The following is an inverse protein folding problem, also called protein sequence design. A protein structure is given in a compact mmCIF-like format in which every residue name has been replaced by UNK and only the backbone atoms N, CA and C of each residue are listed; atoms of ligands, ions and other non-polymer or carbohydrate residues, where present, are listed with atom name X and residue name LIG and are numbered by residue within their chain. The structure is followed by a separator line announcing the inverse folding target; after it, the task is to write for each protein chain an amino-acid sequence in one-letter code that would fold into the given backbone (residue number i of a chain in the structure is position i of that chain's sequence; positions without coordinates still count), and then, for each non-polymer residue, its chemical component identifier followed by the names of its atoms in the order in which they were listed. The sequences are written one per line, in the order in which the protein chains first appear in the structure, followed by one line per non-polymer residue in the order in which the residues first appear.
data_IF_567886256165
#
_entry.id   IF_567886256165
#
_cell.length_a   1.000
_cell.length_b   1.000
_cell.length_c   1.000
_cell.angle_alpha   90.00
_cell.angle_beta   90.00
_cell.angle_gamma   90.00
#
_symmetry.space_group_name_H-M   'P 1'
#
loop_
_entity.id
_entity.type
_entity.pdbx_description
1 polymer ?
#
# COMPACT_ATOMS: atom_id res chain seq x y z
N UNK A 1 21.92 40.82 -60.92
CA UNK A 1 22.10 38.96 -60.80
C UNK A 1 22.40 38.94 -59.72
N UNK A 2 21.29 38.71 -58.50
CA UNK A 2 20.76 37.84 -57.13
C UNK A 2 21.13 36.84 -56.79
N UNK A 3 21.61 35.94 -56.49
CA UNK A 3 21.77 34.75 -56.34
C UNK A 3 20.87 34.22 -55.21
N UNK A 4 19.87 33.43 -55.39
CA UNK A 4 19.05 33.21 -54.40
C UNK A 4 19.85 32.52 -53.42
N UNK A 5 19.70 32.95 -51.75
CA UNK A 5 20.08 32.43 -50.35
C UNK A 5 19.83 30.93 -50.21
N UNK A 6 20.16 30.15 -50.60
CA UNK A 6 19.97 28.40 -50.13
C UNK A 6 19.75 28.52 -48.37
N UNK A 7 18.31 27.38 -48.07
CA UNK A 7 18.06 28.32 -46.87
C UNK A 7 18.95 27.63 -45.87
N UNK A 8 19.17 28.76 -44.63
CA UNK A 8 20.10 27.94 -43.68
C UNK A 8 19.14 26.50 -42.40
N UNK A 9 18.21 26.42 -42.91
CA UNK A 9 17.00 25.11 -42.28
C UNK A 9 18.16 24.00 -42.70
N UNK A 10 18.29 23.66 -44.00
CA UNK A 10 19.01 22.35 -44.76
C UNK A 10 20.25 22.18 -43.80
N UNK A 11 21.43 23.01 -43.58
CA UNK A 11 22.92 22.95 -42.51
C UNK A 11 22.63 22.33 -41.22
N UNK A 12 21.57 22.89 -41.05
CA UNK A 12 21.21 22.77 -38.78
C UNK A 12 20.37 21.26 -38.89
N UNK A 13 19.79 20.89 -40.11
CA UNK A 13 18.98 19.23 -40.30
C UNK A 13 19.79 18.54 -40.19
N UNK A 14 21.23 18.96 -41.31
CA UNK A 14 22.54 18.24 -41.20
C UNK A 14 23.20 17.96 -40.28
N UNK A 15 23.44 18.78 -39.41
CA UNK A 15 24.58 18.82 -38.52
C UNK A 15 23.86 18.19 -37.27
N UNK A 16 22.82 18.19 -36.92
CA UNK A 16 21.94 17.41 -36.22
C UNK A 16 22.54 15.89 -36.62
N UNK A 17 21.37 15.75 -37.57
CA UNK A 17 21.94 14.32 -38.38
C UNK A 17 23.17 13.75 -37.90
N UNK A 18 24.54 14.47 -38.49
CA UNK A 18 26.12 14.34 -37.92
C UNK A 18 25.83 14.02 -36.66
N UNK A 19 25.45 14.45 -35.65
CA UNK A 19 25.67 14.56 -33.88
C UNK A 19 24.95 13.20 -33.68
N UNK A 20 23.77 12.70 -34.08
CA UNK A 20 23.23 11.64 -33.80
C UNK A 20 23.70 10.36 -34.47
N UNK A 21 24.40 10.16 -35.42
CA UNK A 21 25.77 9.21 -36.40
C UNK A 21 26.49 9.23 -35.71
N UNK A 22 26.84 10.40 -34.80
CA UNK A 22 28.28 9.81 -34.39
C UNK A 22 27.67 9.81 -32.90
N UNK A 23 27.07 9.83 -31.82
CA UNK A 23 26.71 9.45 -30.96
C UNK A 23 26.08 7.90 -30.89
N UNK A 24 25.39 7.46 -31.98
CA UNK A 24 24.88 5.72 -32.27
C UNK A 24 26.15 4.89 -32.60
N UNK A 25 27.45 5.83 -33.44
CA UNK A 25 28.69 5.02 -33.23
C UNK A 25 29.55 4.77 -32.11
N UNK A 26 29.12 5.61 -31.22
CA UNK A 26 29.77 5.52 -30.03
C UNK A 26 29.26 4.71 -29.26
N UNK A 27 27.83 4.88 -29.20
CA UNK A 27 27.19 3.82 -27.79
C UNK A 27 27.06 2.44 -28.52
N UNK A 28 27.29 2.24 -30.47
CA UNK A 28 27.28 0.48 -30.73
C UNK A 28 29.16 -0.06 -30.30
N UNK A 29 29.89 1.00 -30.64
CA UNK A 29 30.90 0.39 -30.50
C UNK A 29 31.35 0.27 -28.68
N UNK A 30 30.74 0.80 -28.15
CA UNK A 30 30.70 0.45 -26.19
C UNK A 30 30.25 -0.86 -26.30
N UNK A 31 28.81 -1.33 -26.91
CA UNK A 31 28.19 -2.07 -26.77
C UNK A 31 29.24 -3.65 -27.28
N UNK A 32 29.83 -3.16 -28.77
CA UNK A 32 30.62 -4.29 -28.64
C UNK A 32 31.97 -4.96 -27.55
N UNK A 33 32.12 -3.95 -26.65
CA UNK A 33 33.44 -3.82 -25.98
C UNK A 33 32.84 -4.21 -24.70
N UNK A 34 32.00 -4.14 -24.31
CA UNK A 34 31.18 -4.27 -22.78
C UNK A 34 30.90 -5.79 -22.65
N UNK A 35 31.56 -6.70 -21.62
CA UNK A 35 31.41 -7.66 -21.22
C UNK A 35 29.93 -7.84 -20.90
N UNK A 36 29.08 -9.12 -21.60
CA UNK A 36 27.91 -9.35 -21.12
C UNK A 36 27.49 -9.15 -20.16
N UNK A 37 27.24 -8.23 -19.34
CA UNK A 37 26.61 -7.95 -17.86
C UNK A 37 25.62 -9.13 -17.61
N UNK A 38 26.07 -10.20 -16.92
CA UNK A 38 25.00 -11.45 -16.44
C UNK A 38 24.08 -10.98 -15.68
N UNK A 39 22.73 -10.92 -15.96
CA UNK A 39 21.49 -10.20 -15.33
C UNK A 39 21.07 -10.63 -13.93
N UNK A 40 22.37 -11.84 -13.29
CA UNK A 40 22.00 -12.97 -12.20
C UNK A 40 23.11 -12.22 -10.87
N UNK A 41 23.65 -11.27 -10.94
CA UNK A 41 24.62 -11.12 -10.10
C UNK A 41 24.74 -9.37 -8.85
N UNK A 42 23.30 -9.12 -8.86
CA UNK A 42 22.80 -7.86 -7.91
C UNK A 42 21.73 -8.52 -7.13
N UNK A 43 22.34 -8.58 -5.88
CA UNK A 43 21.36 -9.04 -4.63
C UNK A 43 20.45 -7.87 -4.27
N UNK A 44 19.62 -8.36 -3.32
CA UNK A 44 18.39 -7.23 -2.73
C UNK A 44 18.78 -5.67 -2.97
N UNK A 45 18.20 -4.74 -3.63
CA UNK A 45 18.02 -3.72 -3.19
C UNK A 45 18.15 -3.27 -2.19
N UNK A 46 18.58 -2.26 -1.37
CA UNK A 46 18.07 -1.66 -0.30
C UNK A 46 18.48 0.11 -0.54
N UNK A 47 17.54 0.40 -0.89
CA UNK A 47 17.35 2.13 -1.15
C UNK A 47 16.82 2.87 0.13
N UNK A 48 16.40 2.41 1.22
CA UNK A 48 16.13 3.02 2.42
C UNK A 48 17.59 2.99 3.29
N UNK A 49 17.70 4.00 4.29
CA UNK A 49 18.11 4.63 5.48
C UNK A 49 18.92 3.05 6.21
N UNK A 50 18.05 1.88 6.30
CA UNK A 50 18.40 0.91 6.94
C UNK A 50 18.46 0.17 5.94
N UNK A 51 18.94 -1.37 6.31
CA UNK A 51 19.56 -2.22 5.78
C UNK A 51 18.02 -3.39 6.04
N UNK A 52 16.78 -3.65 4.97
CA UNK A 52 15.58 -4.56 5.14
C UNK A 52 16.30 -5.84 5.08
N UNK A 53 15.12 -6.85 5.45
CA UNK A 53 15.60 -8.25 5.66
C UNK A 53 15.29 -8.75 4.30
N UNK A 54 16.36 -9.54 3.59
CA UNK A 54 16.21 -10.05 2.02
C UNK A 54 16.31 -11.64 2.26
N UNK A 55 15.66 -11.88 0.96
CA UNK A 55 15.79 -13.55 0.73
C UNK A 55 16.91 -14.35 1.49
N UNK A 56 17.21 -15.15 1.27
CA UNK A 56 16.25 -16.10 2.00
C UNK A 56 15.74 -16.28 3.14
N UNK A 57 14.35 -16.05 3.17
CA UNK A 57 13.41 -15.57 4.51
C UNK A 57 13.27 -17.23 5.24
N UNK A 58 13.04 -17.02 6.35
CA UNK A 58 13.02 -18.13 7.16
C UNK A 58 11.42 -18.77 6.73
N UNK A 59 11.83 -20.27 6.26
CA UNK A 59 10.41 -21.16 6.01
C UNK A 59 9.96 -21.06 7.51
N UNK A 60 8.46 -20.41 7.25
CA UNK A 60 7.16 -20.87 8.56
C UNK A 60 6.08 -20.53 7.85
N UNK A 61 5.06 -21.47 8.37
CA UNK A 61 3.19 -21.17 8.18
C UNK A 61 2.99 -20.85 9.30
N UNK A 62 1.77 -20.21 9.07
CA UNK A 62 0.87 -19.45 9.93
C UNK A 62 -0.65 -19.82 10.02
N UNK A 63 -1.49 -20.50 11.64
CA UNK A 63 -2.58 -20.01 10.97
C UNK A 63 -3.42 -18.58 10.79
N UNK A 64 -4.29 -18.68 9.70
CA UNK A 64 -5.07 -17.61 9.73
C UNK A 64 -6.10 -17.11 11.31
N UNK A 65 -6.00 -15.61 11.60
CA UNK A 65 -5.35 -14.87 10.41
C UNK A 65 -4.18 -13.88 10.73
N UNK A 66 -3.09 -14.87 11.53
CA UNK A 66 -1.69 -15.37 11.30
C UNK A 66 -1.61 -13.61 12.94
N UNK A 67 -0.93 -14.10 13.59
CA UNK A 67 0.01 -13.18 14.56
C UNK A 67 0.78 -12.62 13.78
N UNK A 68 1.18 -11.30 14.62
CA UNK A 68 2.12 -11.08 14.00
C UNK A 68 3.80 -10.91 14.97
N UNK A 69 3.48 -11.41 16.22
CA UNK A 69 4.41 -11.89 17.06
C UNK A 69 4.78 -13.47 16.86
N UNK A 70 4.11 -13.98 15.97
CA UNK A 70 4.79 -15.53 15.44
C UNK A 70 5.46 -15.48 14.21
N UNK A 71 6.30 -14.46 13.70
CA UNK A 71 6.53 -14.33 12.25
C UNK A 71 8.26 -14.10 12.28
N UNK A 72 8.72 -15.24 11.73
CA UNK A 72 10.63 -14.96 11.96
C UNK A 72 11.31 -14.40 10.52
N UNK A 73 11.90 -13.34 10.60
CA UNK A 73 12.21 -12.01 11.19
C UNK A 73 10.51 -11.41 11.86
N UNK A 74 10.79 -10.87 12.59
CA UNK A 74 9.20 -10.03 12.94
C UNK A 74 9.20 -8.61 11.60
N UNK A 75 7.74 -8.41 11.04
CA UNK A 75 8.13 -7.13 10.23
C UNK A 75 8.21 -5.69 11.35
N UNK A 76 8.60 -5.10 10.16
CA UNK A 76 9.28 -3.55 10.51
C UNK A 76 8.36 -2.58 10.56
N UNK A 77 7.81 -2.20 10.97
CA UNK A 77 6.74 -1.18 11.14
C UNK A 77 7.25 0.03 12.12
N UNK A 78 8.05 0.25 12.71
CA UNK A 78 8.34 1.47 13.42
C UNK A 78 8.67 2.91 12.64
N UNK A 79 9.50 2.60 11.22
CA UNK A 79 10.22 3.59 10.63
C UNK A 79 11.47 4.28 11.41
N UNK A 80 11.97 3.59 12.10
CA UNK A 80 12.87 4.48 12.73
C UNK A 80 13.86 5.59 11.81
N UNK A 81 14.20 5.57 10.81
CA UNK A 81 14.39 6.68 9.98
C UNK A 81 13.50 7.97 9.82
N UNK A 82 11.94 7.50 9.89
CA UNK A 82 11.07 8.68 9.73
C UNK A 82 11.00 9.43 10.96
N UNK A 83 11.08 10.79 10.46
CA UNK A 83 10.70 11.79 11.42
C UNK A 83 9.44 12.13 11.42
N UNK A 84 8.51 12.64 12.03
CA UNK A 84 7.50 13.36 12.38
C UNK A 84 7.53 14.82 12.23
N UNK A 85 6.53 15.29 11.25
CA UNK A 85 6.40 17.11 11.10
C UNK A 85 5.16 17.91 11.32
N UNK A 86 4.45 16.78 12.01
CA UNK A 86 3.08 17.55 12.57
C UNK A 86 2.21 17.32 11.29
N UNK A 87 1.92 16.64 10.26
CA UNK A 87 1.22 16.46 9.09
C UNK A 87 -0.47 16.06 9.66
N UNK A 88 -0.63 15.40 10.46
CA UNK A 88 -1.64 15.02 10.56
C UNK A 88 -1.90 15.72 12.06
N UNK A 89 -1.45 16.44 12.73
CA UNK A 89 -1.82 17.48 13.97
C UNK A 89 -3.14 17.65 14.35
N UNK A 90 -3.74 16.89 15.46
CA UNK A 90 -4.85 17.17 16.05
C UNK A 90 -6.08 16.24 14.91
N UNK A 91 -5.17 15.41 13.96
CA UNK A 91 -6.35 14.65 13.13
C UNK A 91 -6.73 13.77 14.02
N UNK A 92 -7.99 12.75 13.68
CA UNK A 92 -8.24 11.55 14.11
C UNK A 92 -8.71 10.17 13.07
N UNK A 93 -7.86 9.33 13.05
CA UNK A 93 -7.78 8.50 11.60
C UNK A 93 -9.05 6.77 12.64
N UNK A 94 -9.51 6.37 11.40
CA UNK A 94 -9.78 4.97 11.69
C UNK A 94 -9.17 4.12 10.71
N UNK A 95 -8.56 2.84 11.38
CA UNK A 95 -7.72 2.25 10.05
C UNK A 95 -8.94 0.55 10.55
N UNK A 96 -8.55 0.02 9.46
CA UNK A 96 -9.21 -1.52 9.67
C UNK A 96 -7.71 -2.47 9.35
N UNK A 97 -7.99 -3.11 9.77
CA UNK A 97 -6.98 -4.38 10.08
C UNK A 97 -5.31 -3.05 10.35
N UNK A 98 -5.77 -3.07 11.89
CA UNK A 98 -5.04 -1.73 12.14
C UNK A 98 -3.64 -2.12 13.45
N UNK A 99 -4.19 -4.20 13.56
CA UNK A 99 -3.64 -4.25 14.62
C UNK A 99 -2.10 -4.91 14.50
N UNK A 100 -1.95 -5.17 12.69
CA UNK A 100 -0.85 -5.94 12.38
C UNK A 100 -0.52 -5.46 10.99
N UNK A 101 1.03 -5.62 10.08
CA UNK A 101 1.44 -5.51 9.06
C UNK A 101 1.10 -3.89 8.63
N UNK A 102 0.87 -3.61 7.34
CA UNK A 102 0.54 -2.37 6.82
C UNK A 102 -0.02 -1.43 7.98
N UNK A 103 -1.50 -2.07 8.24
CA UNK A 103 -1.96 -1.39 9.02
C UNK A 103 -1.49 -0.63 10.22
N UNK A 104 -0.86 -1.51 11.46
CA UNK A 104 0.07 -1.03 11.99
C UNK A 104 1.16 -0.32 12.17
N UNK A 105 1.65 -0.24 10.93
CA UNK A 105 3.05 0.59 10.45
C UNK A 105 2.11 2.00 10.57
N UNK A 106 1.24 2.38 9.55
CA UNK A 106 0.26 3.29 9.43
C UNK A 106 -0.30 3.87 10.64
N UNK A 107 -0.71 3.01 11.82
CA UNK A 107 -1.32 3.31 12.96
C UNK A 107 -0.28 4.08 13.25
N UNK A 108 1.00 3.54 13.65
CA UNK A 108 2.43 4.35 14.48
C UNK A 108 2.86 5.78 13.39
N UNK A 109 2.72 5.59 12.37
CA UNK A 109 3.11 6.88 11.05
C UNK A 109 2.38 8.04 11.79
N UNK A 110 0.87 7.83 11.93
CA UNK A 110 0.23 8.43 12.17
C UNK A 110 0.39 9.63 13.32
N UNK A 111 0.35 8.33 14.23
CA UNK A 111 0.83 8.97 15.71
C UNK A 111 1.82 9.97 15.47
N UNK A 112 2.60 9.36 15.10
CA UNK A 112 4.29 10.23 14.62
C UNK A 112 3.64 11.55 14.23
N UNK A 113 2.98 11.48 13.67
CA UNK A 113 2.80 12.91 12.82
C UNK A 113 1.17 13.92 13.13
N UNK A 114 1.17 13.36 14.88
CA UNK A 114 0.22 14.01 15.42
C UNK A 114 -0.77 13.93 15.60
N UNK A 115 -1.62 12.52 15.14
CA UNK A 115 -3.10 11.71 14.55
C UNK A 115 -3.49 11.01 16.06
N UNK A 116 -4.94 11.12 16.66
CA UNK A 116 -5.02 10.15 16.77
C UNK A 116 -5.78 9.05 16.46
N UNK A 117 -5.85 7.55 16.77
CA UNK A 117 -5.84 6.49 15.93
C UNK A 117 -6.79 5.76 16.86
N UNK A 118 -7.97 5.19 15.65
CA UNK A 118 -8.43 3.45 15.76
C UNK A 118 -7.93 3.02 15.33
N UNK A 119 -8.30 1.66 15.93
CA UNK A 119 -7.76 0.53 15.05
C UNK A 119 -8.71 -0.30 15.44
N UNK A 120 -9.14 -0.71 13.81
CA UNK A 120 -10.25 -2.10 13.82
C UNK A 120 -9.31 -3.70 13.14
N UNK A 121 -9.94 -4.46 13.99
CA UNK A 121 -9.31 -5.75 14.22
C UNK A 121 -9.97 -6.75 14.31
N UNK A 122 -10.02 -8.39 14.21
CA UNK A 122 -11.16 -9.47 14.13
C UNK A 122 -10.51 -10.34 15.55
N UNK A 123 -9.35 -10.78 15.69
CA UNK A 123 -9.57 -10.84 16.70
C UNK A 123 -8.21 -11.39 17.82
N UNK A 124 -6.77 -10.52 17.14
CA UNK A 124 -5.83 -10.03 17.76
C UNK A 124 -5.41 -9.32 18.38
N UNK A 125 -5.84 -9.58 19.63
CA UNK A 125 -5.91 -8.25 20.96
C UNK A 125 -4.19 -8.18 21.24
N UNK A 126 -3.55 -9.31 20.98
CA UNK A 126 -2.05 -8.86 22.07
C UNK A 126 -1.63 -8.23 20.56
N UNK A 127 -1.37 -8.54 19.40
CA UNK A 127 -1.14 -7.36 18.51
C UNK A 127 -1.82 -5.84 18.12
N UNK A 128 -3.40 -6.12 18.15
CA UNK A 128 -3.72 -4.68 18.59
C UNK A 128 -3.35 -3.72 20.13
N UNK A 129 -3.29 -4.38 21.24
CA UNK A 129 -2.23 -4.27 22.07
C UNK A 129 -1.03 -3.14 22.17
N UNK A 130 -0.34 -4.23 21.20
CA UNK A 130 1.28 -3.78 20.78
C UNK A 130 1.09 -2.47 20.21
N UNK A 131 -0.01 -2.50 18.66
CA UNK A 131 0.16 -1.34 18.29
C UNK A 131 -0.61 -0.25 18.92
N UNK A 132 -1.61 -0.25 19.65
CA UNK A 132 -1.66 0.94 20.66
C UNK A 132 -0.72 1.34 21.66
N UNK A 133 0.19 0.40 22.24
CA UNK A 133 1.39 0.76 22.84
C UNK A 133 1.99 1.41 22.00
N UNK A 134 2.35 1.59 20.85
CA UNK A 134 3.30 2.55 19.98
C UNK A 134 2.83 3.64 19.66
N UNK A 135 1.30 3.58 19.61
CA UNK A 135 0.57 4.63 19.41
C UNK A 135 0.51 5.88 20.33
N UNK A 136 0.43 5.05 21.55
CA UNK A 136 0.83 6.13 22.77
C UNK A 136 2.19 6.62 22.96
N UNK A 137 3.34 5.61 22.54
CA UNK A 137 4.52 6.17 22.86
C UNK A 137 4.90 7.18 21.96
N UNK A 138 4.10 7.79 20.82
CA UNK A 138 4.25 8.74 19.82
C UNK A 138 3.54 9.88 20.57
N UNK A 139 2.61 9.67 21.54
CA UNK A 139 1.81 10.85 22.58
C UNK A 139 0.78 10.99 22.35
N UNK A 140 -0.06 9.71 21.29
CA UNK A 140 -1.13 9.90 20.78
C UNK A 140 -2.14 8.89 21.66
N UNK A 141 -3.78 9.13 21.50
CA UNK A 141 -4.03 8.44 21.73
C UNK A 141 -4.40 7.29 20.96
N UNK A 142 -4.88 5.70 21.33
CA UNK A 142 -5.49 4.62 20.87
C UNK A 142 -6.53 4.23 21.41
N UNK A 143 -7.92 3.75 20.14
CA UNK A 143 -9.38 3.02 20.86
C UNK A 143 -8.71 2.11 19.79
N UNK A 144 -8.71 0.93 20.41
CA UNK A 144 -8.79 -0.48 19.81
C UNK A 144 -10.41 -1.05 19.92
N UNK A 145 -10.26 -1.66 18.46
CA UNK A 145 -12.13 -1.93 18.12
C UNK A 145 -12.36 -3.29 18.01
N UNK A 146 -12.23 -4.37 18.31
CA UNK A 146 -12.60 -5.86 17.68
C UNK A 146 -13.92 -5.79 17.41
N UNK A 147 -14.31 -6.82 15.99
CA UNK A 147 -14.79 -6.92 15.28
C UNK A 147 -14.63 -7.43 14.13
N UNK A 148 -15.68 -7.45 13.24
CA UNK A 148 -16.27 -8.05 11.69
C UNK A 148 -16.61 -7.22 10.98
N UNK A 149 -15.78 -6.56 9.76
CA UNK A 149 -16.15 -5.39 9.06
C UNK A 149 -16.88 -6.17 7.90
N UNK A 150 -17.20 -7.68 7.28
CA UNK A 150 -18.25 -8.09 7.20
C UNK A 150 -19.52 -7.43 7.52
N UNK A 151 -20.02 -6.73 8.50
CA UNK A 151 -20.82 -6.30 9.68
C UNK A 151 -20.96 -5.07 9.47
N UNK A 152 -22.52 -4.54 8.39
CA UNK A 152 -22.46 -3.28 8.69
C UNK A 152 -22.93 -2.58 9.92
N UNK A 153 -23.50 -3.06 10.79
CA UNK A 153 -23.39 -3.12 11.97
C UNK A 153 -22.78 -2.41 12.67
N UNK A 154 -21.28 -3.32 12.86
CA UNK A 154 -20.23 -2.95 13.47
C UNK A 154 -19.67 -1.97 12.81
N UNK A 155 -19.24 -1.74 11.63
CA UNK A 155 -18.50 -1.31 11.22
C UNK A 155 -19.51 0.58 11.14
N UNK A 156 -20.96 0.65 11.63
CA UNK A 156 -21.43 1.68 12.53
C UNK A 156 -20.91 2.47 13.82
N UNK A 157 -21.19 1.12 14.28
CA UNK A 157 -20.65 1.19 15.30
C UNK A 157 -18.76 1.72 16.24
N UNK A 158 -18.06 0.88 14.72
CA UNK A 158 -16.82 1.52 15.16
C UNK A 158 -16.77 2.92 14.64
N UNK A 159 -17.47 3.49 14.27
CA UNK A 159 -17.43 4.93 13.04
C UNK A 159 -18.04 5.58 14.87
N UNK A 160 -18.76 4.97 15.28
CA UNK A 160 -19.78 5.81 16.21
C UNK A 160 -18.96 6.23 17.63
N UNK A 161 -17.78 4.57 17.81
CA UNK A 161 -17.24 4.75 19.52
C UNK A 161 -15.96 5.67 19.13
N UNK A 162 -15.58 5.66 17.42
CA UNK A 162 -14.36 6.30 17.38
C UNK A 162 -14.56 8.15 17.70
N UNK A 163 -15.98 8.43 16.97
CA UNK A 163 -16.41 9.84 17.37
C UNK A 163 -16.61 9.99 19.01
N UNK A 164 -17.48 8.68 19.27
CA UNK A 164 -17.51 9.61 21.20
C UNK A 164 -15.87 9.38 21.47
N UNK A 165 -15.30 8.56 21.34
CA UNK A 165 -13.67 8.66 22.31
C UNK A 165 -12.82 9.94 21.87
N UNK A 166 -12.94 10.54 20.40
CA UNK A 166 -12.32 11.16 20.08
C UNK A 166 -13.16 12.84 19.62
N UNK A 167 -13.71 13.00 19.66
CA UNK A 167 -15.13 13.50 19.27
C UNK A 167 -14.77 14.43 17.59
N UNK A 168 -14.48 13.65 16.81
CA UNK A 168 -14.42 13.74 15.28
C UNK A 168 -13.51 12.67 14.69
N UNK A 169 -13.87 12.23 13.36
CA UNK A 169 -12.93 11.58 12.24
C UNK A 169 -12.89 12.53 10.78
N UNK A 170 -11.88 12.14 10.85
CA UNK A 170 -11.04 12.77 9.53
C UNK A 170 -10.13 12.03 8.74
N UNK A 171 -9.58 11.51 9.01
CA UNK A 171 -9.36 9.47 8.12
C UNK A 171 -9.61 8.53 8.27
N UNK A 172 -10.45 7.88 7.24
CA UNK A 172 -10.36 6.61 6.82
C UNK A 172 -9.39 5.56 6.46
N UNK A 173 -9.08 4.77 6.75
CA UNK A 173 -7.96 3.84 6.40
C UNK A 173 -8.87 2.15 6.12
N UNK A 174 -9.21 1.98 4.91
CA UNK A 174 -9.82 0.91 4.48
C UNK A 174 -8.61 -0.70 3.93
N UNK A 175 -7.93 -0.98 5.41
CA UNK A 175 -6.85 -1.93 4.89
C UNK A 175 -6.64 -3.60 5.39
N UNK A 176 -8.17 -3.98 6.24
CA UNK A 176 -8.43 -5.02 6.54
C UNK A 176 -8.83 -5.99 5.29
N UNK A 177 -8.37 -7.31 4.73
CA UNK A 177 -8.47 -8.18 3.81
C UNK A 177 -8.52 -9.84 4.27
N UNK A 178 -8.99 -10.42 3.13
CA UNK A 178 -8.72 -11.81 3.25
C UNK A 178 -8.42 -11.77 2.12
N UNK A 179 -7.62 -13.07 2.34
CA UNK A 179 -6.94 -13.57 0.74
C UNK A 179 -6.17 -15.58 1.25
N UNK A 180 -6.83 -16.20 0.29
CA UNK A 180 -6.60 -17.64 0.40
C UNK A 180 -5.90 -17.78 -0.82
N UNK A 181 -4.79 -18.53 -1.30
CA UNK A 181 -4.62 -18.92 -2.44
C UNK A 181 -5.22 -20.32 -3.03
N UNK A 182 -6.26 -20.40 -4.41
CA UNK A 182 -6.59 -21.64 -5.15
C UNK A 182 -6.08 -21.80 -5.75
N UNK A 183 -5.09 -23.40 -6.03
CA UNK A 183 -4.41 -23.53 -7.47
C UNK A 183 -5.39 -23.44 -8.48
N UNK A 184 -6.23 -24.18 -8.53
CA UNK A 184 -7.48 -24.07 -10.17
C UNK A 184 -8.54 -23.65 -9.71
N UNK A 185 -9.19 -22.95 -10.79
CA UNK A 185 -10.85 -21.84 -10.49
C UNK A 185 -11.84 -23.13 -9.65
N UNK A 186 -11.59 -24.46 -9.87
CA UNK A 186 -12.18 -25.47 -9.42
C UNK A 186 -11.94 -25.78 -7.67
N UNK A 187 -10.96 -25.57 -7.39
CA UNK A 187 -10.43 -25.10 -6.06
C UNK A 187 -11.35 -24.54 -4.88
N UNK A 188 -11.42 -23.30 -5.77
CA UNK A 188 -12.35 -22.29 -5.17
C UNK A 188 -13.72 -22.07 -4.98
N UNK A 189 -14.20 -22.46 -4.04
CA UNK A 189 -15.71 -22.89 -3.23
C UNK A 189 -16.30 -21.12 -3.37
N UNK A 190 -17.84 -21.47 -3.39
CA UNK A 190 -18.83 -20.82 -3.06
C UNK A 190 -18.16 -19.79 -1.72
N UNK A 191 -18.23 -20.29 -0.78
CA UNK A 191 -18.31 -19.93 0.73
C UNK A 191 -16.38 -19.07 0.86
N UNK A 192 -15.38 -19.66 0.21
CA UNK A 192 -13.91 -18.85 0.05
C UNK A 192 -14.49 -17.54 -0.97
N UNK A 193 -15.17 -17.49 -2.46
CA UNK A 193 -15.29 -16.32 -2.84
C UNK A 193 -16.02 -15.15 -2.05
N UNK A 194 -16.84 -16.18 -1.64
CA UNK A 194 -18.49 -14.79 -0.88
C UNK A 194 -17.08 -14.08 0.67
N UNK A 195 -16.65 -14.96 1.09
CA UNK A 195 -15.62 -14.59 2.70
C UNK A 195 -14.73 -13.89 1.62
N UNK A 196 -14.18 -13.63 0.83
CA UNK A 196 -13.45 -12.55 -0.06
C UNK A 196 -13.59 -11.61 -0.07
N UNK A 197 -15.18 -11.83 -0.97
CA UNK A 197 -15.73 -10.59 -1.46
C UNK A 197 -15.97 -9.59 -0.47
N UNK A 198 -17.23 -10.51 0.67
CA UNK A 198 -17.67 -9.53 2.13
C UNK A 198 -16.33 -8.55 2.66
N UNK A 199 -15.47 -9.68 2.97
CA UNK A 199 -14.19 -9.15 3.63
C UNK A 199 -13.87 -7.55 3.09
N UNK A 200 -13.51 -8.14 1.54
CA UNK A 200 -12.88 -6.88 0.68
C UNK A 200 -13.67 -5.71 0.39
N UNK A 201 -14.62 -6.00 -0.78
CA UNK A 201 -15.65 -5.35 -0.95
C UNK A 201 -16.50 -4.19 0.01
N UNK A 202 -17.58 -5.62 0.49
CA UNK A 202 -18.64 -4.79 1.26
C UNK A 202 -17.70 -3.67 2.46
N UNK A 203 -16.95 -4.58 3.18
CA UNK A 203 -16.15 -4.06 4.44
C UNK A 203 -16.00 -2.76 4.22
N UNK A 204 -15.51 -2.75 2.65
CA UNK A 204 -15.13 -0.97 2.30
C UNK A 204 -15.80 -0.20 2.04
N UNK A 205 -17.14 -0.63 1.42
CA UNK A 205 -18.09 -0.04 1.17
C UNK A 205 -19.20 0.16 2.48
N UNK A 206 -18.71 -0.50 3.47
CA UNK A 206 -19.44 -0.24 4.78
C UNK A 206 -19.25 0.42 5.48
N UNK A 207 -17.63 0.34 5.82
CA UNK A 207 -16.48 1.50 6.73
C UNK A 207 -16.65 2.85 5.50
N UNK A 208 -16.69 2.91 4.94
CA UNK A 208 -16.84 4.19 3.68
C UNK A 208 -17.97 4.66 4.12
N UNK A 209 -19.59 4.11 4.05
CA UNK A 209 -20.60 4.28 3.96
C UNK A 209 -20.97 5.10 5.30
N UNK A 210 -20.38 4.15 6.70
CA UNK A 210 -20.62 4.71 7.61
C UNK A 210 -19.76 6.15 8.18
N UNK A 211 -18.75 6.23 7.73
CA UNK A 211 -17.78 7.17 8.55
C UNK A 211 -18.23 8.38 7.51
N UNK A 212 -18.70 8.60 5.82
CA UNK A 212 -18.84 9.72 5.06
C UNK A 212 -19.75 10.42 5.98
N UNK A 213 -20.47 10.45 6.22
CA UNK A 213 -21.65 11.58 7.03
C UNK A 213 -20.65 12.33 8.20
N UNK A 214 -19.92 11.79 8.67
CA UNK A 214 -18.74 12.38 9.66
C UNK A 214 -17.15 12.94 8.87
N UNK A 215 -16.84 12.57 8.20
CA UNK A 215 -15.78 13.65 7.51
C UNK A 215 -16.18 14.69 7.21
N UNK A 216 -15.12 15.82 7.73
CA UNK A 216 -15.36 17.14 7.08
C UNK A 216 -14.47 17.67 5.90
N UNK A 217 -15.19 19.15 5.38
CA UNK A 217 -13.80 19.34 4.23
C UNK A 217 -12.31 19.24 4.38
N UNK A 218 -11.83 18.53 3.50
CA UNK A 218 -10.27 18.12 3.71
C UNK A 218 -9.88 16.76 4.39
N UNK A 219 -11.09 15.94 4.64
CA UNK A 219 -11.19 14.54 4.78
C UNK A 219 -10.22 13.78 3.93
N UNK A 220 -10.10 12.68 4.42
CA UNK A 220 -9.63 11.64 3.26
C UNK A 220 -9.91 10.38 3.52
N UNK A 221 -10.31 9.60 2.70
CA UNK A 221 -10.10 8.19 2.79
C UNK A 221 -9.22 7.72 1.90
N UNK A 222 -8.48 6.34 2.94
CA UNK A 222 -7.41 5.37 1.97
C UNK A 222 -7.99 4.27 1.69
N UNK A 223 -7.55 3.68 0.42
CA UNK A 223 -8.13 2.13 0.34
C UNK A 223 -6.79 1.60 0.06
N UNK A 224 -6.87 0.32 0.95
CA UNK A 224 -5.17 -0.32 0.56
C UNK A 224 -6.07 -1.54 -0.78
N UNK A 225 -5.22 -1.43 -2.16
CA UNK A 225 -5.51 -1.96 -3.32
C UNK A 225 -4.49 -2.83 -3.21
N UNK A 226 -3.98 -3.71 -4.26
CA UNK A 226 -2.74 -4.42 -4.75
C UNK A 226 -1.97 -4.33 -5.81
N UNK A 227 -0.95 -4.95 -5.94
CA UNK A 227 -0.52 -4.75 -7.68
C UNK A 227 -1.35 -6.33 -8.21
N UNK A 228 -1.75 -6.93 -7.51
CA UNK A 228 -2.89 -8.05 -8.38
C UNK A 228 -3.78 -7.84 -8.91
N UNK A 229 -4.57 -6.23 -8.15
CA UNK A 229 -5.69 -5.90 -8.61
C UNK A 229 -5.26 -5.12 -10.37
N UNK A 230 -4.07 -4.53 -10.55
CA UNK A 230 -3.71 -4.47 -11.66
C UNK A 230 -3.42 -5.52 -12.43
N UNK A 231 -2.83 -6.71 -11.93
CA UNK A 231 -1.71 -7.14 -12.80
C UNK A 231 -2.66 -8.75 -13.08
N UNK A 232 -3.20 -8.63 -12.16
CA UNK A 232 -4.12 -10.20 -11.98
C UNK A 232 -3.12 -11.02 -11.16
N UNK A 233 -3.48 -12.71 -10.89
CA UNK A 233 -2.40 -13.46 -10.58
C UNK A 233 -4.00 -14.76 -10.20
N UNK A 234 -2.88 -15.55 -11.07
CA UNK A 234 -3.42 -17.04 -11.35
C UNK A 234 -4.20 -17.89 -10.24
N UNK A 235 -3.59 -17.18 -9.03
CA UNK A 235 -3.56 -18.71 -8.25
C UNK A 235 -4.53 -17.63 -7.03
N UNK A 236 -5.17 -16.39 -7.26
CA UNK A 236 -5.47 -15.30 -6.43
C UNK A 236 -6.96 -14.59 -7.39
N UNK A 237 -7.68 -15.32 -7.98
CA UNK A 237 -9.13 -14.84 -8.96
C UNK A 237 -9.56 -14.42 -8.23
N UNK A 238 -10.15 -14.23 -6.66
CA UNK A 238 -11.53 -13.89 -5.53
C UNK A 238 -10.37 -12.37 -5.49
N UNK A 239 -9.41 -13.04 -4.87
CA UNK A 239 -8.60 -11.43 -4.04
C UNK A 239 -8.15 -10.41 -5.34
N UNK A 240 -8.01 -10.78 -6.90
CA UNK A 240 -7.29 -10.10 -7.83
C UNK A 240 -8.72 -9.42 -8.09
N UNK A 241 -9.78 -10.13 -8.35
CA UNK A 241 -11.11 -9.44 -8.46
C UNK A 241 -11.53 -8.38 -7.57
N UNK A 242 -11.54 -8.52 -6.08
CA UNK A 242 -11.39 -7.48 -5.08
C UNK A 242 -10.76 -6.26 -5.48
N UNK A 243 -9.56 -6.86 -5.54
CA UNK A 243 -8.40 -5.77 -5.45
C UNK A 243 -8.49 -4.84 -6.60
N UNK A 244 -8.93 -5.36 -7.76
CA UNK A 244 -9.49 -4.01 -8.88
C UNK A 244 -10.39 -3.88 -8.84
N UNK A 245 -11.90 -4.50 -7.99
CA UNK A 245 -13.08 -3.45 -7.61
C UNK A 245 -12.63 -2.85 -6.69
N UNK A 246 -11.62 -2.48 -5.60
CA UNK A 246 -11.27 -1.30 -4.92
C UNK A 246 -10.70 -0.61 -5.83
N UNK A 247 -10.06 -0.71 -6.73
CA UNK A 247 -9.17 0.40 -7.54
C UNK A 247 -9.99 0.94 -8.50
N UNK A 248 -11.43 0.53 -8.32
CA UNK A 248 -12.63 1.00 -9.33
C UNK A 248 -13.65 1.85 -8.38
N UNK A 249 -13.51 1.32 -7.13
CA UNK A 249 -14.20 2.15 -6.02
C UNK A 249 -13.79 3.13 -5.93
N UNK A 250 -12.23 3.52 -5.82
CA UNK A 250 -11.94 4.96 -5.15
C UNK A 250 -11.73 5.26 -5.95
N UNK A 251 -11.48 5.08 -7.21
CA UNK A 251 -11.98 6.09 -8.34
C UNK A 251 -13.52 6.73 -8.64
N UNK A 252 -14.80 5.88 -8.39
CA UNK A 252 -15.74 6.38 -8.32
C UNK A 252 -16.31 7.03 -7.44
N UNK A 253 -16.12 6.62 -6.01
CA UNK A 253 -16.43 7.05 -4.66
C UNK A 253 -15.28 8.29 -4.95
N UNK A 254 -14.02 8.74 -5.17
CA UNK A 254 -13.93 10.26 -5.37
C UNK A 254 -14.38 11.14 -5.92
N UNK A 255 -14.77 11.13 -7.16
CA UNK A 255 -15.63 11.09 -8.20
C UNK A 255 -17.15 12.21 -7.47
N UNK A 256 -17.52 11.18 -6.76
CA UNK A 256 -18.66 10.64 -5.87
C UNK A 256 -18.94 12.01 -4.84
N UNK A 257 -17.68 11.93 -4.03
CA UNK A 257 -17.95 12.87 -3.15
C UNK A 257 -16.52 14.54 -3.12
N UNK A 258 -16.24 14.33 -4.24
CA UNK A 258 -15.27 16.08 -4.42
C UNK A 258 -15.61 17.45 -4.16
N UNK A 259 -17.15 17.35 -4.60
CA UNK A 259 -18.09 18.91 -3.79
C UNK A 259 -17.59 18.43 -2.59
N UNK A 260 -17.66 17.51 -1.99
CA UNK A 260 -17.60 18.30 -0.45
C UNK A 260 -16.35 18.07 0.49
N UNK A 261 -15.44 18.75 -0.67
CA UNK A 261 -13.76 18.68 -0.46
C UNK A 261 -13.33 17.52 0.32
N UNK A 262 -13.99 16.14 -0.10
CA UNK A 262 -13.05 14.88 0.50
C UNK A 262 -12.28 14.01 -0.82
N UNK A 263 -11.57 13.89 -0.38
CA UNK A 263 -10.36 13.08 -0.95
C UNK A 263 -10.23 11.58 -0.82
N UNK A 264 -10.29 10.55 -1.89
CA UNK A 264 -10.52 9.19 -1.86
C UNK A 264 -9.14 8.53 -2.54
N UNK A 265 -8.64 7.85 -1.93
CA UNK A 265 -7.39 7.85 -2.79
C UNK A 265 -6.97 5.90 -2.16
N UNK A 266 -6.25 5.27 -3.02
CA UNK A 266 -5.58 3.92 -2.97
C UNK A 266 -4.11 3.87 -3.25
N UNK A 267 -3.55 3.27 -1.73
CA UNK A 267 -2.50 2.86 -2.56
C UNK A 267 -2.40 1.21 -2.85
N UNK A 268 -1.55 0.82 -3.86
CA UNK A 268 -1.26 -0.55 -4.27
C UNK A 268 0.09 -1.10 -4.42
N UNK A 269 0.07 -2.20 -2.52
CA UNK A 269 1.30 -2.83 -2.55
C UNK A 269 1.89 -3.76 -3.37
N UNK A 270 2.54 -4.03 -3.54
CA UNK A 270 3.88 -5.27 -3.70
C UNK A 270 3.84 -6.34 -2.98
N UNK A 271 4.77 -7.35 -2.93
CA UNK A 271 4.91 -8.33 -1.38
C UNK A 271 5.62 -7.10 -0.86
N UNK A 272 4.79 -7.48 0.57
CA UNK A 272 4.76 -6.83 1.71
C UNK A 272 5.10 -7.84 2.81
N UNK A 273 6.25 -7.93 3.39
CA UNK A 273 6.23 -9.03 4.84
C UNK A 273 5.21 -8.78 6.24
N UNK A 274 4.35 -9.50 5.39
CA UNK A 274 2.91 -9.26 6.78
C UNK A 274 2.47 -11.16 7.59
N UNK A 275 1.84 -10.82 8.51
CA UNK A 275 1.01 -12.18 8.94
C UNK A 275 0.77 -12.91 7.76
N UNK A 276 -0.32 -12.00 6.83
CA UNK A 276 -1.30 -12.69 5.27
C UNK A 276 -0.46 -13.20 4.34
N UNK A 277 1.17 -13.18 4.31
CA UNK A 277 1.65 -14.36 3.39
C UNK A 277 1.80 -15.33 3.59
N UNK A 278 2.74 -15.67 5.52
CA UNK A 278 2.79 -16.92 5.62
C UNK A 278 1.79 -17.49 6.35
N UNK A 279 0.51 -16.52 7.03
CA UNK A 279 -0.76 -17.53 6.97
C UNK A 279 -1.66 -18.10 5.46
N UNK A 280 -0.49 -18.03 4.46
CA UNK A 280 -1.37 -18.30 2.97
C UNK A 280 -0.30 -19.40 1.90
N UNK A 281 0.61 -19.29 2.54
CA UNK A 281 1.37 -19.74 1.31
C UNK A 281 2.30 -20.84 2.13
N UNK A 282 2.88 -21.79 1.53
CA UNK A 282 3.72 -22.96 1.61
C UNK A 282 4.98 -22.33 2.06
N UNK A 283 5.76 -23.04 2.95
CA UNK A 283 6.98 -22.95 3.67
C UNK A 283 8.12 -22.38 2.95
N UNK A 284 8.20 -23.26 1.34
CA UNK A 284 8.66 -23.20 1.08
C UNK A 284 9.12 -21.77 0.01
N UNK A 285 7.75 -21.56 -0.24
CA UNK A 285 7.38 -20.13 -1.26
C UNK A 285 7.41 -19.36 -0.16
N UNK A 286 7.02 -18.94 1.25
CA UNK A 286 7.74 -18.05 2.37
C UNK A 286 9.04 -17.26 1.81
N UNK A 287 10.25 -18.49 2.16
CA UNK A 287 11.56 -18.01 1.94
C UNK A 287 11.88 -17.59 0.71
N UNK A 288 11.25 -17.58 -0.55
CA UNK A 288 11.13 -16.94 -1.54
C UNK A 288 10.39 -15.53 -2.26
N UNK A 289 9.94 -15.04 -1.11
CA UNK A 289 8.28 -14.07 -1.22
C UNK A 289 9.30 -12.70 -1.34
N UNK A 290 9.03 -12.20 -2.50
CA UNK A 290 9.44 -10.64 -2.74
C UNK A 290 10.61 -10.78 -3.75
N UNK A 291 11.35 -12.13 -3.98
CA UNK A 291 12.38 -12.21 -4.40
C UNK A 291 12.50 -12.15 -6.43
N UNK A 292 10.61 -11.92 -6.69
CA UNK A 292 10.56 -11.69 -8.02
C UNK A 292 10.64 -10.44 -8.17
N UNK A 293 10.54 -9.31 -7.42
CA UNK A 293 10.99 -7.82 -7.75
C UNK A 293 11.88 -7.66 -8.75
N UNK A 294 11.73 -6.26 -8.57
CA UNK A 294 12.95 -5.68 -9.48
C UNK A 294 14.04 -5.46 -8.07
N UNK A 295 13.79 -5.37 -7.03
CA UNK A 295 14.58 -4.94 -5.78
C UNK A 295 14.57 -6.47 -5.25
N UNK A 296 14.67 -7.60 -5.60
CA UNK A 296 14.73 -8.90 -5.15
C UNK A 296 14.66 -9.08 -3.85
N UNK A 297 13.70 -8.37 -3.34
CA UNK A 297 13.24 -8.69 -1.68
C UNK A 297 11.72 -8.05 -1.54
N UNK A 298 11.04 -8.07 -0.53
CA UNK A 298 9.97 -8.19 -0.21
C UNK A 298 9.82 -6.65 0.68
N UNK A 299 9.15 -5.51 0.40
CA UNK A 299 9.19 -4.31 1.40
C UNK A 299 8.86 -4.63 2.70
N UNK A 300 9.10 -3.97 3.48
CA UNK A 300 8.59 -4.05 5.46
C UNK A 300 7.35 -2.88 5.48
N UNK A 301 6.54 -3.21 6.14
CA UNK A 301 5.59 -2.11 6.29
C UNK A 301 5.87 -0.79 6.22
N UNK A 302 6.34 -0.68 6.93
CA UNK A 302 6.96 0.64 7.41
C UNK A 302 7.55 1.19 6.09
N UNK A 303 7.73 0.87 4.75
CA UNK A 303 7.96 1.07 3.41
C UNK A 303 6.90 1.54 2.73
N UNK A 304 6.18 1.06 3.34
CA UNK A 304 4.55 1.75 2.66
C UNK A 304 3.83 2.56 3.69
N UNK A 305 3.68 2.69 4.94
CA UNK A 305 3.28 3.54 5.64
C UNK A 305 3.70 5.31 5.47
N UNK A 306 4.67 5.90 4.64
CA UNK A 306 4.61 6.55 4.62
C UNK A 306 3.71 7.52 3.06
N UNK A 307 3.66 6.49 2.31
CA UNK A 307 2.55 7.10 1.13
C UNK A 307 0.93 7.23 1.84
N UNK A 308 1.09 6.39 2.86
CA UNK A 308 -0.34 7.00 3.68
C UNK A 308 -0.75 8.50 4.45
N UNK A 309 0.71 8.87 4.86
CA UNK A 309 0.86 9.86 5.71
C UNK A 309 0.69 10.57 4.51
N UNK A 310 1.41 10.55 3.22
CA UNK A 310 1.36 11.71 1.84
C UNK A 310 -0.08 11.56 1.89
N UNK A 311 -0.87 11.01 1.27
CA UNK A 311 -1.83 10.62 1.04
C UNK A 311 -3.17 11.62 1.46
N UNK A 312 -2.90 10.93 3.26
CA UNK A 312 -3.90 11.36 4.51
C UNK A 312 -3.79 12.87 4.50
N UNK A 313 -2.43 13.37 4.33
CA UNK A 313 -2.29 15.05 4.72
C UNK A 313 -2.82 15.90 3.39
N UNK A 314 -3.43 16.62 3.78
CA UNK A 314 -3.90 18.14 3.12
C UNK A 314 -2.87 18.80 2.68
N UNK A 315 -1.59 18.85 3.54
CA UNK A 315 -0.65 19.83 2.95
C UNK A 315 0.40 19.29 1.89
N UNK A 316 0.49 17.87 1.30
CA UNK A 316 1.19 16.88 0.65
C UNK A 316 -0.20 16.68 -0.53
N UNK A 317 -1.40 16.58 -0.47
CA UNK A 317 -2.28 15.91 -1.34
C UNK A 317 -3.61 16.84 -1.56
N UNK A 318 -3.59 17.67 -1.40
CA UNK A 318 -4.69 18.56 -1.17
C UNK A 318 -5.19 18.29 -2.94
N UNK A 319 -4.27 18.72 -4.27
CA UNK A 319 -5.07 18.25 -5.50
C UNK A 319 -4.50 16.74 -5.91
N UNK A 320 -5.14 16.24 -5.53
CA UNK A 320 -5.16 14.44 -5.51
C UNK A 320 -6.11 13.35 -4.72
N UNK A 321 -6.92 13.21 -5.59
CA UNK A 321 -8.19 12.53 -5.29
C UNK A 321 -8.05 11.36 -6.73
N UNK A 322 -9.04 10.15 -6.07
CA UNK A 322 -9.04 9.58 -6.91
C UNK A 322 -7.72 8.58 -7.87
N UNK A 323 -7.36 8.73 -7.43
CA UNK A 323 -5.51 7.61 -7.71
C UNK A 323 -5.03 6.62 -7.05
N UNK A 324 -4.92 5.47 -7.76
CA UNK A 324 -3.77 4.33 -7.60
C UNK A 324 -2.60 4.70 -7.87
N UNK A 325 -1.79 5.04 -6.34
CA UNK A 325 -0.38 4.44 -6.09
C UNK A 325 0.28 3.44 -6.10
N UNK A 326 0.84 2.65 -7.03
CA UNK A 326 1.52 1.36 -7.31
C UNK A 326 2.74 1.76 -6.08
N UNK A 327 2.94 0.47 -4.81
CA UNK A 327 4.45 0.65 -4.11
C UNK A 327 4.90 -0.74 -4.21
N UNK A 328 5.68 -0.88 -5.68
CA UNK A 328 5.79 -2.64 -5.50
C UNK A 328 7.04 -3.24 -5.57
N UNK A 329 8.39 -2.92 -5.60
CA UNK A 329 9.40 -2.89 -5.58
C UNK A 329 9.87 -3.24 -6.89
N UNK A 330 9.12 -2.81 -7.81
CA UNK A 330 8.89 -3.19 -9.17
C UNK A 330 9.42 -1.89 -9.87
N UNK A 331 10.17 -1.73 -11.39
CA UNK A 331 9.77 -0.44 -11.72
C UNK A 331 8.62 -0.71 -12.95
N UNK A 332 7.65 0.64 -12.77
CA UNK A 332 6.55 0.47 -12.92
C UNK A 332 6.59 1.44 -14.22
#
# INVERSE_FOLDING_TARGET
MTKPRAPKSATATQAAVAKQRRVQKQVDARKKTAPAAGKDAKGAVQAGPHRQPANPLPQQHLRKPGRESDLTPAPRFQAEGYRGSGKLEGRVALITGGDSGIGRAVAVLFAREGADVAIVYLCEDEDAAVTCAHVEREGRRCLALRGDVTAMHFCREAVERTLAQFGRLDILVNNAAFQQHAEQIEDLTEEHFDLTVRTNLYGYFHMAKAALAHLPEGGSIINTGSVTGISGSGKLLDYSATKGAIHAFTKALASNVIDRGIRVNAVAPGPVWTPLNPADRPAEEVARFGRSTDMKRPAQPEEIAPAYVFLAAPACASYITGIVLPITGSVG
#
